data_IF_547330168736
#
_entry.id   IF_547330168736
#
_cell.length_a   1.000
_cell.length_b   1.000
_cell.length_c   1.000
_cell.angle_alpha   90.00
_cell.angle_beta   90.00
_cell.angle_gamma   90.00
#
_symmetry.space_group_name_H-M   'P 1'
#
loop_
_entity.id
_entity.type
_entity.pdbx_description
1 polymer ?
#
# COMPACT_ATOMS: atom_id res chain seq x y z
N UNK A 1 -39.27 1.91 17.63
CA UNK A 1 -39.43 1.26 17.05
C UNK A 1 -38.62 0.47 16.79
N UNK A 2 -38.14 -0.59 16.90
CA UNK A 2 -37.24 -1.54 16.45
C UNK A 2 -37.29 -2.11 14.66
N UNK A 3 -36.38 -1.18 13.98
CA UNK A 3 -36.65 -1.61 12.85
C UNK A 3 -36.66 -3.03 12.18
N UNK A 4 -36.94 -3.47 11.01
CA UNK A 4 -37.17 -4.77 10.93
C UNK A 4 -35.83 -5.23 9.74
N UNK A 5 -35.31 -5.97 9.59
CA UNK A 5 -34.24 -6.03 9.11
C UNK A 5 -34.83 -5.98 7.41
N UNK A 6 -33.98 -5.38 6.63
CA UNK A 6 -34.31 -5.22 4.64
C UNK A 6 -33.69 -6.66 3.95
N UNK A 7 -34.70 -6.90 3.07
CA UNK A 7 -34.66 -8.59 2.67
C UNK A 7 -33.41 -8.36 1.82
N UNK A 8 -32.77 -9.23 1.43
CA UNK A 8 -31.50 -9.31 0.83
C UNK A 8 -32.05 -9.87 -0.58
N UNK A 9 -31.64 -9.10 -2.46
CA UNK A 9 -31.93 -9.93 -3.25
C UNK A 9 -31.43 -11.47 -3.32
N UNK A 10 -31.97 -12.38 -3.34
CA UNK A 10 -30.85 -13.75 -3.86
C UNK A 10 -30.87 -14.06 -4.85
N UNK A 11 -29.14 -14.81 -4.90
CA UNK A 11 -28.58 -14.93 -6.33
C UNK A 11 -29.43 -16.44 -6.96
N UNK A 12 -28.83 -16.65 -7.77
CA UNK A 12 -29.21 -17.80 -8.73
C UNK A 12 -28.61 -18.85 -8.15
N UNK A 13 -28.09 -18.87 -6.65
CA UNK A 13 -27.26 -20.13 -5.97
C UNK A 13 -28.29 -20.19 -4.83
N UNK A 14 -29.37 -19.24 -4.45
CA UNK A 14 -30.04 -19.47 -3.09
C UNK A 14 -29.36 -18.30 -2.52
N UNK A 15 -28.45 -17.92 -2.08
CA UNK A 15 -27.74 -17.10 -1.48
C UNK A 15 -28.01 -15.58 -1.39
N UNK A 16 -27.84 -15.25 -0.02
CA UNK A 16 -28.30 -13.71 -0.21
C UNK A 16 -27.19 -12.62 -0.85
N UNK A 17 -27.71 -11.86 -1.53
CA UNK A 17 -26.84 -10.78 -2.08
C UNK A 17 -26.59 -9.65 -1.43
N UNK A 18 -25.74 -8.87 -1.66
CA UNK A 18 -25.65 -7.54 -1.03
C UNK A 18 -26.23 -6.64 -1.94
N UNK A 19 -27.04 -5.90 -1.34
CA UNK A 19 -27.74 -4.39 -2.48
C UNK A 19 -26.87 -3.68 -2.84
N UNK A 20 -26.16 -3.08 -2.23
CA UNK A 20 -25.39 -2.63 -2.79
C UNK A 20 -23.65 -2.67 -3.92
N UNK A 21 -23.55 -3.95 -4.08
CA UNK A 21 -22.67 -4.60 -4.35
C UNK A 21 -22.78 -6.03 -4.70
N UNK A 22 -21.84 -6.48 -5.26
CA UNK A 22 -21.45 -8.08 -5.92
C UNK A 22 -21.18 -8.98 -4.60
N UNK A 23 -20.83 -8.71 -3.37
CA UNK A 23 -20.66 -9.79 -2.57
C UNK A 23 -21.51 -10.05 -1.72
N UNK A 24 -21.56 -11.45 -0.85
CA UNK A 24 -22.80 -11.97 0.47
C UNK A 24 -23.15 -10.86 0.96
N UNK A 25 -24.31 -11.31 0.89
CA UNK A 25 -24.66 -9.90 2.66
C UNK A 25 -24.98 -10.79 3.49
N UNK A 26 -24.53 -10.80 4.72
CA UNK A 26 -24.93 -11.55 6.17
C UNK A 26 -26.86 -11.42 6.46
N UNK A 27 -26.71 -12.97 7.13
CA UNK A 27 -27.97 -12.73 7.58
C UNK A 27 -28.48 -11.73 8.71
N UNK A 28 -29.59 -11.22 8.71
CA UNK A 28 -29.95 -10.48 10.18
C UNK A 28 -29.23 -8.74 9.90
N UNK A 29 -28.23 -8.61 8.81
CA UNK A 29 -27.87 -7.33 8.26
C UNK A 29 -29.31 -6.28 8.39
N UNK A 30 -29.15 -5.47 8.88
CA UNK A 30 -30.11 -4.28 9.08
C UNK A 30 -30.49 -3.72 7.59
N UNK A 31 -29.17 -3.93 7.04
CA UNK A 31 -29.06 -2.92 5.56
C UNK A 31 -29.35 -4.36 4.56
N UNK A 32 -29.58 -5.33 4.54
CA UNK A 32 -29.11 -6.65 3.93
C UNK A 32 -28.43 -6.59 2.99
N UNK A 33 -26.97 -6.07 3.62
CA UNK A 33 -25.83 -5.57 2.78
C UNK A 33 -24.20 -6.66 3.64
N UNK A 34 -23.29 -6.56 2.37
CA UNK A 34 -22.47 -6.72 2.94
C UNK A 34 -21.76 -6.10 4.12
N UNK A 35 -20.31 -6.65 5.15
CA UNK A 35 -19.78 -5.65 6.24
C UNK A 35 -19.47 -4.19 5.64
N UNK A 36 -18.59 -3.82 4.48
CA UNK A 36 -18.25 -2.57 3.67
C UNK A 36 -19.45 -1.74 3.31
N UNK A 37 -20.57 -2.32 2.96
CA UNK A 37 -21.76 -1.33 2.59
C UNK A 37 -22.27 -0.69 3.31
N UNK A 38 -22.71 -2.03 4.51
CA UNK A 38 -23.66 -1.80 5.58
C UNK A 38 -23.00 -0.76 6.45
N UNK A 39 -21.22 -0.46 6.76
CA UNK A 39 -20.81 0.80 7.45
C UNK A 39 -20.76 1.08 6.66
N UNK A 40 -20.76 1.70 5.39
CA UNK A 40 -20.92 3.03 4.31
C UNK A 40 -22.56 3.69 4.95
N UNK A 41 -23.83 2.67 4.48
CA UNK A 41 -25.08 3.08 4.70
C UNK A 41 -25.24 3.40 6.56
N UNK A 42 -24.46 2.90 7.59
CA UNK A 42 -24.94 3.77 8.88
C UNK A 42 -23.86 4.98 9.22
N UNK A 43 -22.93 5.03 8.01
CA UNK A 43 -21.97 6.33 8.26
C UNK A 43 -22.85 7.53 7.18
N UNK A 44 -23.14 7.02 6.45
CA UNK A 44 -24.24 8.52 5.82
C UNK A 44 -25.58 8.62 6.44
N UNK A 45 -26.05 7.83 7.24
CA UNK A 45 -27.48 7.70 8.14
C UNK A 45 -27.34 8.64 9.68
N UNK A 46 -26.08 9.81 8.91
CA UNK A 46 -25.74 10.65 9.93
C UNK A 46 -26.30 12.09 10.83
N UNK A 47 -28.10 11.68 10.59
CA UNK A 47 -28.86 12.83 10.82
C UNK A 47 -30.50 11.97 11.73
N UNK A 48 -30.39 12.01 12.50
CA UNK A 48 -31.74 11.56 13.48
C UNK A 48 -31.56 10.21 13.79
N UNK A 49 -31.06 9.42 15.10
CA UNK A 49 -30.56 8.64 15.32
C UNK A 49 -30.61 7.16 14.85
N UNK A 50 -29.59 6.73 14.48
CA UNK A 50 -29.60 5.70 13.58
C UNK A 50 -29.84 4.69 14.24
N UNK A 51 -30.60 3.31 13.80
CA UNK A 51 -30.95 2.61 14.29
C UNK A 51 -29.45 1.45 13.89
N UNK A 52 -28.24 1.48 14.93
CA UNK A 52 -26.98 0.23 14.59
C UNK A 52 -27.68 -0.79 13.87
N UNK A 53 -26.49 -1.82 13.04
CA UNK A 53 -26.73 -2.62 12.63
C UNK A 53 -25.72 -3.75 13.58
N UNK A 54 -27.06 -4.54 13.94
CA UNK A 54 -26.60 -5.62 15.82
C UNK A 54 -25.95 -6.35 14.50
N UNK A 55 -25.76 -6.67 13.48
CA UNK A 55 -24.68 -7.83 12.73
C UNK A 55 -23.17 -7.31 12.57
N UNK A 56 -23.05 -5.96 12.18
CA UNK A 56 -21.96 -4.85 11.69
C UNK A 56 -21.75 -3.49 12.28
N UNK A 57 -21.56 -4.06 13.57
CA UNK A 57 -21.47 -2.99 15.11
C UNK A 57 -20.25 -2.07 14.13
N UNK A 58 -20.33 -0.77 13.91
CA UNK A 58 -19.07 -0.29 14.29
C UNK A 58 -18.76 0.49 15.84
N UNK A 59 -17.39 0.72 15.50
CA UNK A 59 -16.54 1.27 17.17
C UNK A 59 -17.17 2.44 17.01
N UNK A 60 -17.59 3.01 18.55
CA UNK A 60 -17.87 4.28 18.67
C UNK A 60 -16.59 5.17 19.33
N UNK A 61 -16.36 6.37 18.91
CA UNK A 61 -15.08 6.63 18.95
C UNK A 61 -15.20 7.19 20.48
N UNK A 62 -14.36 6.19 21.37
CA UNK A 62 -14.46 6.22 22.81
C UNK A 62 -14.13 4.90 23.45
N UNK A 63 -12.93 5.13 23.97
CA UNK A 63 -12.18 4.40 25.17
C UNK A 63 -10.70 3.99 24.25
N UNK A 64 -9.51 4.02 24.26
CA UNK A 64 -8.25 3.74 24.45
C UNK A 64 -8.04 2.75 25.69
N UNK A 65 -7.71 1.37 24.97
CA UNK A 65 -7.19 0.43 26.29
C UNK A 65 -7.42 -1.15 25.58
N UNK A 66 -6.29 -1.63 25.50
CA UNK A 66 -5.98 -3.11 25.28
C UNK A 66 -5.98 -3.60 23.91
N UNK A 67 -5.10 -4.19 22.96
CA UNK A 67 -4.80 -5.16 22.07
C UNK A 67 -4.94 -5.00 21.11
N UNK A 68 -4.45 -4.04 20.27
CA UNK A 68 -4.37 -4.38 18.65
C UNK A 68 -2.67 -4.33 18.38
N UNK A 69 -1.50 -4.86 18.16
CA UNK A 69 -0.74 -5.04 17.18
C UNK A 69 -1.02 -5.22 16.01
N UNK A 70 -0.94 -4.89 15.36
CA UNK A 70 -1.02 -5.08 13.13
C UNK A 70 -2.59 -4.97 12.55
N UNK A 71 -2.77 -3.47 12.76
CA UNK A 71 -3.75 -3.09 11.86
C UNK A 71 -3.93 -1.19 11.14
N UNK A 72 -2.74 -1.10 10.25
CA UNK A 72 -2.93 -0.18 9.23
C UNK A 72 -2.42 -0.10 8.11
N UNK A 73 -3.40 -0.03 6.91
CA UNK A 73 -4.37 1.17 6.72
C UNK A 73 -5.18 0.86 5.19
N UNK A 74 -5.91 0.30 4.94
CA UNK A 74 -7.09 1.03 4.12
C UNK A 74 -7.97 1.73 4.16
N UNK A 75 -7.71 3.13 3.54
CA UNK A 75 -8.43 4.42 3.34
C UNK A 75 -8.56 4.75 1.84
N UNK A 76 -9.44 4.94 1.15
CA UNK A 76 -10.39 5.12 -0.13
C UNK A 76 -10.13 6.21 -0.47
N UNK A 77 -10.01 6.31 -1.64
CA UNK A 77 -9.08 7.10 -2.54
C UNK A 77 -10.07 8.24 -2.65
N UNK A 78 -9.46 9.78 -3.13
CA UNK A 78 -10.22 10.84 -3.30
C UNK A 78 -9.52 10.89 -4.40
N UNK A 79 -9.95 11.42 -5.53
CA UNK A 79 -9.40 12.30 -7.24
C UNK A 79 -9.25 13.45 -6.97
N UNK A 80 -7.74 13.65 -7.29
CA UNK A 80 -7.52 15.23 -7.74
C UNK A 80 -7.08 14.87 -8.71
N UNK A 81 -7.99 16.18 -9.55
CA UNK A 81 -7.75 16.33 -11.06
C UNK A 81 -6.15 17.01 -11.01
N UNK A 82 -5.38 16.45 -11.83
CA UNK A 82 -4.34 17.81 -12.71
C UNK A 82 -4.49 18.13 -13.80
N UNK A 83 -4.35 19.69 -13.61
CA UNK A 83 -3.91 20.49 -14.39
C UNK A 83 -2.43 20.47 -15.04
N UNK A 84 -2.57 20.29 -16.52
CA UNK A 84 -0.98 20.20 -17.11
C UNK A 84 -0.74 21.85 -17.06
N UNK A 85 0.68 21.27 -16.85
CA UNK A 85 1.70 22.58 -16.46
C UNK A 85 3.04 21.59 -17.19
N UNK A 86 3.07 22.23 -18.47
CA UNK A 86 4.59 21.80 -19.01
C UNK A 86 5.73 22.66 -18.56
N UNK A 87 6.69 21.66 -17.62
CA UNK A 87 7.93 22.48 -17.79
C UNK A 87 9.10 21.34 -17.88
N UNK A 88 9.76 21.27 -19.17
CA UNK A 88 10.85 20.47 -19.83
C UNK A 88 12.20 19.84 -19.18
N UNK A 89 12.35 19.02 -18.35
CA UNK A 89 13.98 18.54 -18.28
C UNK A 89 14.07 17.78 -19.39
N UNK A 90 15.15 17.48 -20.29
CA UNK A 90 15.75 16.57 -21.26
C UNK A 90 16.45 15.27 -20.30
N UNK A 91 15.61 14.43 -19.50
CA UNK A 91 15.99 13.31 -19.54
C UNK A 91 15.77 12.51 -20.69
N UNK A 92 16.29 11.77 -21.54
CA UNK A 92 16.25 11.23 -23.15
C UNK A 92 15.33 10.21 -22.54
N UNK A 93 14.16 10.47 -23.54
CA UNK A 93 13.12 9.37 -23.55
C UNK A 93 13.26 7.90 -23.39
N UNK A 94 12.89 7.70 -21.89
CA UNK A 94 12.32 6.52 -21.48
C UNK A 94 10.67 7.14 -20.99
N UNK A 95 9.63 6.67 -21.74
CA UNK A 95 8.18 7.14 -21.30
C UNK A 95 8.17 5.76 -20.07
N UNK A 96 7.50 6.89 -19.46
CA UNK A 96 7.35 6.32 -18.26
C UNK A 96 5.83 5.43 -18.71
N UNK A 97 6.15 4.19 -19.12
CA UNK A 97 4.52 3.78 -19.59
C UNK A 97 4.14 3.41 -18.06
N UNK A 98 2.91 4.34 -17.84
CA UNK A 98 2.10 3.69 -16.42
C UNK A 98 1.03 3.14 -17.14
N UNK A 99 1.00 1.33 -17.14
CA UNK A 99 -0.11 0.76 -17.29
C UNK A 99 -1.31 0.90 -16.56
N UNK A 100 -1.71 2.25 -17.42
CA UNK A 100 -3.40 1.93 -17.19
C UNK A 100 -3.68 1.46 -17.80
N UNK A 101 -4.27 0.32 -17.16
CA UNK A 101 -5.06 -0.32 -17.42
C UNK A 101 -7.02 -0.26 -16.98
N UNK A 102 -7.48 0.76 -18.28
CA UNK A 102 -8.67 1.36 -18.58
C UNK A 102 -9.70 0.86 -17.88
N UNK A 103 -10.67 1.45 -16.88
CA UNK A 103 -11.91 0.98 -16.59
C UNK A 103 -12.80 1.59 -17.79
N UNK A 104 -13.20 -0.05 -18.38
CA UNK A 104 -14.11 -0.17 -19.20
C UNK A 104 -15.51 -0.34 -18.84
N UNK A 105 -16.93 -0.31 -18.24
CA UNK A 105 -18.10 -0.76 -18.13
C UNK A 105 -18.61 -0.76 -19.26
N UNK A 106 -19.27 -2.01 -19.98
CA UNK A 106 -20.36 -2.45 -20.81
C UNK A 106 -21.12 -3.66 -20.45
N UNK A 107 -21.97 -4.36 -21.05
CA UNK A 107 -22.98 -5.36 -20.26
C UNK A 107 -22.97 -6.44 -21.16
N UNK A 108 -23.28 -7.59 -20.64
CA UNK A 108 -23.89 -9.04 -21.37
C UNK A 108 -22.82 -10.00 -22.34
N UNK A 109 -23.40 -11.18 -21.98
CA UNK A 109 -22.17 -12.01 -22.90
C UNK A 109 -21.51 -13.32 -22.16
N UNK A 110 -21.78 -14.54 -22.59
CA UNK A 110 -21.18 -15.28 -21.68
C UNK A 110 -20.13 -15.91 -23.01
N UNK A 111 -19.05 -15.17 -22.87
CA UNK A 111 -17.67 -15.30 -23.43
C UNK A 111 -16.91 -16.41 -23.00
N UNK A 112 -16.33 -17.07 -24.35
CA UNK A 112 -15.41 -18.30 -24.01
C UNK A 112 -14.29 -17.76 -23.67
N UNK A 113 -13.42 -18.13 -22.40
CA UNK A 113 -12.08 -17.77 -22.08
C UNK A 113 -11.04 -17.18 -22.93
N UNK A 114 -11.25 -16.20 -22.93
CA UNK A 114 -10.37 -15.35 -24.23
C UNK A 114 -8.66 -16.04 -23.42
N UNK A 115 -7.96 -16.38 -24.45
CA UNK A 115 -6.82 -16.71 -24.46
C UNK A 115 -5.66 -15.50 -23.92
N UNK A 116 -5.38 -15.42 -22.71
CA UNK A 116 -4.77 -14.65 -22.32
C UNK A 116 -3.06 -14.49 -22.92
N UNK A 117 -3.37 -13.40 -24.00
CA UNK A 117 -2.25 -13.20 -24.67
C UNK A 117 -1.37 -12.87 -23.68
N UNK A 118 0.13 -12.94 -23.28
CA UNK A 118 1.04 -12.60 -21.95
C UNK A 118 1.45 -11.50 -23.01
N UNK A 119 1.49 -10.24 -21.90
CA UNK A 119 1.85 -9.02 -22.29
C UNK A 119 3.35 -9.41 -22.81
N UNK A 120 3.70 -8.50 -24.43
CA UNK A 120 5.29 -8.58 -24.51
C UNK A 120 6.22 -8.53 -23.84
N UNK A 121 7.06 -9.49 -23.60
CA UNK A 121 8.03 -9.43 -22.60
C UNK A 121 8.95 -7.93 -22.63
N UNK A 122 9.03 -6.84 -21.84
CA UNK A 122 9.51 -6.08 -22.18
C UNK A 122 10.75 -5.91 -21.64
N UNK A 123 12.15 -5.72 -22.73
CA UNK A 123 13.37 -6.30 -22.39
C UNK A 123 14.11 -4.38 -22.68
N UNK A 124 14.89 -4.58 -21.27
CA UNK A 124 15.43 -3.38 -20.99
C UNK A 124 16.83 -3.51 -21.38
N UNK A 125 17.55 -2.56 -22.63
CA UNK A 125 19.25 -2.88 -23.11
C UNK A 125 20.13 -2.06 -21.72
N UNK A 126 19.50 -1.71 -20.82
CA UNK A 126 20.29 -0.69 -19.93
C UNK A 126 20.46 -1.75 -18.78
N UNK A 127 22.51 -2.06 -19.03
CA UNK A 127 22.70 -2.91 -17.77
C UNK A 127 23.26 -2.77 -16.50
N UNK A 128 22.71 -1.07 -15.78
CA UNK A 128 22.62 -0.44 -14.68
C UNK A 128 21.24 -0.15 -14.75
N UNK A 129 21.37 -0.17 -13.22
CA UNK A 129 19.19 0.20 -12.57
C UNK A 129 20.16 0.82 -11.56
N UNK A 130 19.27 2.44 -11.85
CA UNK A 130 19.74 3.06 -10.27
C UNK A 130 18.01 2.41 -9.14
N UNK A 131 18.59 1.94 -8.18
CA UNK A 131 17.49 1.65 -7.64
C UNK A 131 17.54 2.53 -6.00
N UNK A 132 16.27 2.76 -5.61
CA UNK A 132 15.67 3.57 -4.82
C UNK A 132 16.32 3.31 -3.04
N UNK A 133 17.02 1.92 -3.24
CA UNK A 133 17.00 1.29 -1.78
C UNK A 133 18.12 2.61 -0.69
N UNK A 134 17.31 2.57 0.47
CA UNK A 134 18.16 3.31 1.25
C UNK A 134 17.36 4.75 1.38
N UNK A 135 16.31 5.32 0.45
CA UNK A 135 15.91 6.25 0.96
C UNK A 135 14.65 6.29 2.10
N UNK A 136 14.32 4.81 2.39
CA UNK A 136 13.50 5.11 3.79
C UNK A 136 13.46 4.69 4.63
N UNK A 137 15.56 3.87 4.84
CA UNK A 137 16.26 4.10 5.75
C UNK A 137 16.77 5.24 6.42
N UNK A 138 17.21 6.04 5.91
CA UNK A 138 18.14 7.60 5.77
C UNK A 138 16.81 8.44 5.61
N UNK A 139 15.84 8.53 5.24
CA UNK A 139 15.48 9.52 5.68
C UNK A 139 13.45 9.88 6.20
N UNK A 140 13.25 8.28 7.21
CA UNK A 140 12.56 8.20 7.86
C UNK A 140 11.29 7.63 6.98
N UNK A 141 11.11 6.67 6.01
CA UNK A 141 10.22 6.71 5.13
C UNK A 141 9.55 5.49 5.63
N UNK A 142 9.56 5.02 6.35
CA UNK A 142 8.68 3.74 7.42
C UNK A 142 7.72 4.09 8.02
N UNK A 143 6.14 3.93 7.90
CA UNK A 143 5.24 3.87 8.88
C UNK A 143 5.75 3.59 10.50
N UNK A 144 6.71 2.58 10.92
CA UNK A 144 7.23 2.05 11.91
C UNK A 144 8.09 3.30 12.67
N UNK A 145 8.63 4.36 11.96
CA UNK A 145 9.60 5.55 11.71
C UNK A 145 8.77 6.77 12.86
N UNK A 146 7.47 6.84 12.54
CA UNK A 146 6.56 7.27 11.90
C UNK A 146 5.34 6.94 13.74
N UNK A 147 5.48 5.79 13.92
CA UNK A 147 5.02 5.30 15.57
C UNK A 147 6.30 5.51 16.26
N UNK A 148 7.17 5.59 15.97
CA UNK A 148 8.14 5.43 17.10
C UNK A 148 8.55 7.43 17.43
N UNK A 149 8.45 7.93 16.34
CA UNK A 149 8.14 9.76 16.70
C UNK A 149 7.19 9.81 17.42
N UNK A 150 5.75 9.21 17.63
CA UNK A 150 4.73 9.66 18.31
C UNK A 150 4.64 9.24 19.64
N UNK A 151 5.96 8.17 19.75
CA UNK A 151 6.00 7.24 21.08
C UNK A 151 7.45 7.67 22.20
N UNK A 152 8.34 7.93 20.91
CA UNK A 152 9.89 8.43 21.76
C UNK A 152 10.32 9.43 21.25
N UNK A 153 9.83 10.33 20.66
CA UNK A 153 10.07 11.38 19.76
C UNK A 153 11.28 11.00 18.85
N UNK A 154 12.44 12.39 19.02
CA UNK A 154 13.43 12.46 17.74
C UNK A 154 14.37 10.92 17.93
N UNK A 155 14.95 10.22 19.25
CA UNK A 155 15.57 9.71 19.98
C UNK A 155 14.76 8.13 19.64
N UNK A 156 13.60 8.05 19.81
CA UNK A 156 12.97 6.69 18.81
C UNK A 156 12.80 6.70 17.18
N UNK A 157 13.26 7.79 16.85
CA UNK A 157 13.49 7.74 15.45
C UNK A 157 14.52 7.44 15.07
N UNK A 158 15.52 8.35 15.48
CA UNK A 158 16.57 7.56 15.37
C UNK A 158 17.46 6.06 15.37
N UNK A 159 16.72 5.48 16.64
CA UNK A 159 17.12 3.87 17.03
C UNK A 159 16.24 3.08 16.35
N UNK A 160 15.02 3.72 15.70
CA UNK A 160 14.60 2.86 14.32
C UNK A 160 15.29 2.65 13.10
N UNK A 161 16.26 3.87 12.73
CA UNK A 161 16.45 4.42 11.26
C UNK A 161 17.95 3.52 11.23
N UNK A 162 18.17 3.79 12.42
CA UNK A 162 19.87 2.76 12.69
C UNK A 162 19.65 1.25 12.22
N UNK A 163 18.69 0.65 13.10
CA UNK A 163 18.64 -0.36 13.23
C UNK A 163 18.06 -1.07 12.13
N UNK A 164 17.37 -0.21 11.25
CA UNK A 164 17.36 -0.61 9.83
C UNK A 164 18.31 -0.22 8.66
N UNK A 165 19.45 0.60 9.08
CA UNK A 165 20.32 0.81 8.44
C UNK A 165 20.89 -0.45 8.99
N UNK A 166 21.38 -0.73 9.54
CA UNK A 166 22.38 -2.05 10.66
C UNK A 166 22.15 -3.24 10.26
N UNK A 167 20.56 -3.55 9.62
CA UNK A 167 19.91 -5.07 9.08
C UNK A 167 19.72 -5.03 7.19
N UNK A 168 19.76 -3.72 6.68
CA UNK A 168 19.96 -2.96 5.21
C UNK A 168 20.20 -4.19 4.69
N UNK A 169 21.77 -4.81 4.97
CA UNK A 169 22.39 -5.54 3.72
C UNK A 169 21.52 -7.11 3.95
N UNK A 170 20.98 -7.56 5.38
CA UNK A 170 20.44 -8.94 4.86
C UNK A 170 19.20 -9.24 4.64
N UNK A 171 17.88 -7.66 4.68
CA UNK A 171 16.50 -7.81 4.71
C UNK A 171 16.24 -7.13 3.17
N UNK A 172 17.16 -6.26 2.61
CA UNK A 172 16.98 -5.83 1.22
C UNK A 172 17.80 -6.39 0.15
N UNK A 173 19.31 -5.39 0.59
CA UNK A 173 20.10 -5.64 -0.29
C UNK A 173 20.73 -7.06 -0.74
N UNK A 174 20.64 -7.95 0.12
CA UNK A 174 21.32 -9.76 -0.12
C UNK A 174 19.97 -10.25 -0.92
N UNK A 175 18.99 -9.64 -1.33
CA UNK A 175 17.30 -9.86 -1.86
C UNK A 175 17.56 -9.57 -3.21
N UNK A 176 17.53 -8.15 -3.28
CA UNK A 176 17.54 -7.62 -4.22
C UNK A 176 18.76 -7.76 -5.43
N UNK A 177 20.03 -8.18 -4.54
CA UNK A 177 21.46 -8.03 -5.65
C UNK A 177 21.25 -8.98 -6.16
N UNK A 178 21.19 -10.42 -5.45
CA UNK A 178 20.76 -11.36 -6.33
C UNK A 178 19.80 -11.66 -7.52
N UNK A 179 18.64 -11.34 -7.19
CA UNK A 179 17.77 -11.15 -9.05
C UNK A 179 18.39 -10.41 -9.70
N UNK A 180 18.78 -9.29 -9.40
CA UNK A 180 19.25 -8.20 -10.51
C UNK A 180 20.53 -8.53 -11.20
N UNK A 181 21.91 -9.56 -10.64
CA UNK A 181 22.76 -10.38 -10.96
C UNK A 181 22.32 -11.46 -11.79
N UNK A 182 21.54 -12.03 -11.22
CA UNK A 182 20.68 -13.61 -12.19
C UNK A 182 20.28 -12.85 -13.25
N UNK A 183 19.47 -11.64 -13.57
CA UNK A 183 19.14 -11.09 -14.92
C UNK A 183 20.67 -10.22 -16.18
N UNK A 184 21.91 -10.70 -15.04
CA UNK A 184 23.71 -9.48 -16.01
C UNK A 184 23.31 -8.53 -15.58
N UNK A 185 22.51 -7.73 -14.54
CA UNK A 185 22.46 -6.44 -14.30
C UNK A 185 23.14 -5.98 -13.27
N UNK A 186 23.72 -4.77 -13.10
CA UNK A 186 24.27 -4.03 -11.93
C UNK A 186 23.32 -3.11 -11.29
N UNK A 187 22.94 -3.14 -10.02
CA UNK A 187 22.38 -2.02 -8.90
C UNK A 187 23.18 -1.15 -8.45
N UNK A 188 22.91 -0.14 -8.54
CA UNK A 188 23.73 1.32 -8.04
C UNK A 188 21.98 1.27 -7.09
N UNK A 189 22.75 2.03 -6.03
CA UNK A 189 22.33 2.45 -4.84
C UNK A 189 22.37 4.36 -4.30
N UNK A 190 21.84 5.34 -5.23
CA UNK A 190 22.23 6.14 -4.99
C UNK A 190 22.47 6.76 -3.36
N UNK A 191 21.43 6.22 -2.65
CA UNK A 191 21.00 6.67 -1.27
C UNK A 191 22.25 6.44 -0.59
N UNK A 192 22.79 5.56 -0.71
CA UNK A 192 24.08 4.79 0.14
C UNK A 192 25.03 5.21 -0.16
N UNK A 193 25.44 5.66 -0.87
CA UNK A 193 26.69 6.80 -1.10
C UNK A 193 26.64 7.50 -0.23
N UNK A 194 28.34 7.41 -0.24
CA UNK A 194 29.13 7.38 1.36
C UNK A 194 29.20 9.14 1.24
N UNK A 195 28.94 10.32 0.67
CA UNK A 195 28.30 11.43 0.49
C UNK A 195 27.48 12.01 0.70
N UNK A 196 26.13 11.04 0.53
CA UNK A 196 24.60 10.74 0.85
C UNK A 196 24.48 11.05 2.19
N UNK A 197 25.46 9.55 2.64
CA UNK A 197 25.58 9.03 4.22
C UNK A 197 25.70 10.08 5.22
N UNK A 198 26.99 10.74 4.94
CA UNK A 198 27.61 11.69 5.40
C UNK A 198 27.00 12.75 5.87
N UNK A 199 26.22 13.12 5.13
CA UNK A 199 25.62 14.17 4.75
C UNK A 199 24.22 14.63 5.86
N UNK A 200 23.47 13.28 5.32
CA UNK A 200 22.08 12.72 6.14
C UNK A 200 22.31 12.75 7.47
N UNK A 201 23.99 11.99 7.76
CA UNK A 201 24.38 11.81 9.41
C UNK A 201 24.94 13.09 10.07
N UNK A 202 25.00 13.98 9.55
CA UNK A 202 25.71 15.72 9.82
C UNK A 202 23.58 15.77 10.02
N UNK A 203 23.09 15.84 9.79
CA UNK A 203 21.33 16.37 10.15
C UNK A 203 21.02 15.97 11.43
N UNK A 204 20.95 17.36 12.25
CA UNK A 204 19.96 17.24 13.25
C UNK A 204 18.71 15.93 13.10
N UNK A 205 18.81 15.04 14.21
CA UNK A 205 17.55 14.04 14.32
C UNK A 205 16.22 14.80 14.49
N UNK A 206 16.38 15.86 15.24
CA UNK A 206 15.29 16.37 15.42
C UNK A 206 14.65 17.00 13.69
N UNK A 207 15.15 17.36 12.97
CA UNK A 207 14.81 17.91 11.54
C UNK A 207 15.07 16.50 10.89
N UNK A 208 15.20 15.28 11.07
CA UNK A 208 14.89 14.01 10.27
C UNK A 208 13.54 13.75 10.93
N UNK A 209 13.24 13.88 11.50
CA UNK A 209 12.17 13.13 12.74
C UNK A 209 10.85 13.94 12.60
N UNK A 210 10.78 15.60 12.89
CA UNK A 210 9.91 16.45 12.96
C UNK A 210 9.70 16.99 11.66
N UNK A 211 10.99 17.44 10.64
CA UNK A 211 11.21 18.80 10.12
C UNK A 211 10.72 20.11 10.32
N UNK A 212 10.61 20.75 9.50
CA UNK A 212 11.11 22.43 10.37
C UNK A 212 9.80 23.40 10.66
N UNK A 213 8.84 22.20 11.09
CA UNK A 213 8.00 22.31 12.01
C UNK A 213 7.76 21.97 12.96
N UNK A 214 8.84 21.35 13.73
CA UNK A 214 9.16 20.31 15.12
C UNK A 214 7.92 19.84 15.54
N UNK A 215 8.01 19.52 16.78
CA UNK A 215 7.36 18.02 17.28
C UNK A 215 6.08 18.85 17.56
N UNK A 216 5.35 19.93 17.31
CA UNK A 216 4.47 20.70 17.33
C UNK A 216 3.75 20.49 16.36
N UNK A 217 4.21 20.41 14.75
CA UNK A 217 3.53 20.70 13.38
C UNK A 217 4.27 19.77 12.54
N UNK A 218 4.55 18.53 13.08
CA UNK A 218 5.64 17.73 12.24
C UNK A 218 5.67 17.72 10.91
N UNK A 219 6.32 17.03 10.07
CA UNK A 219 6.67 17.00 8.46
C UNK A 219 6.15 15.89 8.16
N UNK A 220 5.23 15.59 6.76
CA UNK A 220 5.39 14.41 6.31
C UNK A 220 6.72 13.40 6.45
N UNK A 221 6.28 11.90 6.15
CA UNK A 221 7.51 11.21 6.03
C UNK A 221 8.51 11.57 4.84
N UNK A 222 9.69 11.57 4.72
CA UNK A 222 10.35 12.23 4.12
C UNK A 222 10.29 13.46 3.77
N UNK A 223 9.90 14.21 4.40
CA UNK A 223 9.97 15.65 3.99
C UNK A 223 11.16 16.01 3.26
N UNK A 224 12.25 15.18 3.43
CA UNK A 224 13.32 16.79 3.37
C UNK A 224 13.49 16.08 1.12
N UNK A 225 13.16 14.72 1.57
CA UNK A 225 12.93 14.24 -0.22
C UNK A 225 11.54 14.76 -1.06
N UNK A 226 10.89 15.29 -0.43
CA UNK A 226 9.27 15.35 -0.84
C UNK A 226 9.48 17.52 -1.06
N UNK A 227 10.44 17.95 -0.38
CA UNK A 227 10.76 19.15 -0.41
C UNK A 227 11.40 19.39 -1.71
N UNK A 228 12.85 18.71 -1.59
CA UNK A 228 13.40 18.25 -3.27
C UNK A 228 13.07 18.16 -4.21
N UNK A 229 11.69 17.08 -4.07
CA UNK A 229 11.43 16.93 -5.17
C UNK A 229 10.67 17.71 -6.12
N UNK A 230 9.65 18.83 -5.19
CA UNK A 230 9.15 19.71 -5.69
C UNK A 230 9.52 20.93 -6.06
N UNK A 231 10.86 21.16 -5.66
CA UNK A 231 11.99 22.21 -5.89
C UNK A 231 12.26 21.88 -7.44
N UNK A 232 12.72 20.66 -7.45
CA UNK A 232 13.09 19.93 -9.13
C UNK A 232 11.82 19.87 -9.91
N UNK A 233 10.31 20.42 -9.50
CA UNK A 233 9.54 20.31 -10.64
C UNK A 233 8.66 18.99 -10.47
N UNK A 234 9.17 18.01 -9.84
CA UNK A 234 8.09 16.56 -9.33
C UNK A 234 7.19 16.70 -8.14
N UNK A 235 6.50 17.60 -8.70
CA UNK A 235 4.99 17.77 -7.67
C UNK A 235 4.46 16.34 -7.87
N UNK A 236 4.12 15.76 -8.77
CA UNK A 236 3.60 14.37 -8.39
C UNK A 236 4.03 13.38 -7.48
N UNK A 237 5.55 13.47 -7.59
CA UNK A 237 6.35 12.57 -6.35
C UNK A 237 6.43 13.14 -5.13
N UNK A 238 6.48 14.25 -5.00
CA UNK A 238 6.45 15.02 -3.70
C UNK A 238 5.45 15.10 -2.81
N UNK A 239 3.99 14.48 -3.49
CA UNK A 239 2.84 14.58 -2.72
C UNK A 239 2.32 12.81 -2.68
N UNK A 240 3.12 12.03 -3.79
CA UNK A 240 2.75 11.14 -3.50
C UNK A 240 2.69 10.27 -2.09
N UNK A 241 1.71 9.54 -2.06
CA UNK A 241 1.43 8.33 -0.70
C UNK A 241 2.49 7.68 -0.89
N UNK A 242 3.07 7.36 -0.07
CA UNK A 242 4.35 5.56 -0.12
C UNK A 242 3.72 4.50 -0.23
N UNK A 243 3.78 3.59 -0.44
CA UNK A 243 3.19 2.54 -0.67
C UNK A 243 4.39 1.63 -1.33
N UNK A 244 4.42 0.58 -0.32
CA UNK A 244 5.70 -0.48 -0.76
C UNK A 244 5.53 -1.17 -1.90
N UNK A 245 6.29 -1.71 -2.42
CA UNK A 245 5.86 -2.11 -4.43
C UNK A 245 5.32 -3.60 -3.79
N UNK A 246 5.24 -4.42 -2.91
CA UNK A 246 4.53 -5.42 -2.87
C UNK A 246 3.15 -5.53 -2.52
N UNK A 247 2.54 -4.06 -1.92
CA UNK A 247 1.52 -3.66 -1.50
C UNK A 247 0.93 -2.73 -3.01
N UNK A 248 1.90 -2.01 -3.86
CA UNK A 248 1.28 -1.26 -4.80
C UNK A 248 1.30 -2.19 -6.11
N UNK A 249 1.54 -3.18 -5.98
CA UNK A 249 1.07 -4.22 -7.43
C UNK A 249 0.12 -4.89 -6.80
N UNK A 250 -0.46 -5.19 -5.48
CA UNK A 250 -0.73 -6.33 -4.85
C UNK A 250 -0.25 -7.64 -4.93
N UNK A 251 0.80 -7.76 -5.37
CA UNK A 251 1.48 -9.20 -5.46
C UNK A 251 1.52 -9.87 -3.67
N UNK A 252 1.22 -9.23 -3.10
CA UNK A 252 1.47 -9.52 -1.48
C UNK A 252 0.15 -10.17 -1.47
N UNK A 253 -0.72 -9.66 -1.68
CA UNK A 253 -2.56 -10.58 -2.01
C UNK A 253 -2.82 -11.39 -2.91
N UNK A 254 -1.72 -11.62 -3.88
CA UNK A 254 -1.63 -12.58 -4.71
C UNK A 254 -0.76 -13.56 -3.94
N UNK A 255 0.21 -13.34 -3.51
CA UNK A 255 0.93 -14.84 -3.20
C UNK A 255 0.20 -15.29 -2.05
N UNK A 256 -0.46 -14.57 -0.71
CA UNK A 256 -0.94 -15.04 0.59
C UNK A 256 -2.25 -16.22 -0.23
N UNK A 257 -3.10 -15.36 -1.38
CA UNK A 257 -4.01 -16.42 -2.02
C UNK A 257 -3.54 -18.21 -2.09
N UNK A 258 -2.59 -17.24 -3.03
CA UNK A 258 -2.06 -18.91 -3.59
C UNK A 258 -1.05 -19.92 -2.65
N UNK A 259 -0.71 -19.20 -1.78
CA UNK A 259 0.10 -20.51 -0.32
C UNK A 259 -0.21 -20.14 0.55
N UNK A 260 -1.58 -19.40 0.89
CA UNK A 260 -2.19 -19.55 2.39
C UNK A 260 -3.57 -20.07 1.81
N UNK A 261 -4.41 -19.73 1.17
CA UNK A 261 -5.48 -19.65 0.51
C UNK A 261 -6.43 -18.45 0.92
N UNK A 262 -5.78 -17.51 1.51
CA UNK A 262 -6.36 -16.50 2.09
C UNK A 262 -5.39 -15.16 2.11
N UNK A 263 -6.20 -13.81 2.11
CA UNK A 263 -5.42 -12.87 1.54
C UNK A 263 -4.89 -12.15 3.06
N UNK A 264 -5.13 -12.42 4.33
CA UNK A 264 -4.42 -12.93 5.65
C UNK A 264 -2.98 -12.73 5.18
N UNK A 265 -2.06 -11.75 6.08
CA UNK A 265 -0.67 -11.80 6.15
C UNK A 265 -0.25 -13.43 6.71
N UNK A 266 0.32 -13.59 5.79
CA UNK A 266 1.08 -15.06 6.16
C UNK A 266 2.46 -14.50 7.18
N UNK A 267 2.75 -15.54 8.18
CA UNK A 267 3.64 -15.74 8.93
C UNK A 267 4.83 -16.08 8.20
N UNK A 268 6.27 -15.34 8.55
CA UNK A 268 7.22 -15.27 7.95
C UNK A 268 8.41 -16.90 7.88
N UNK A 269 7.30 -18.02 8.59
CA UNK A 269 8.29 -19.15 8.56
C UNK A 269 7.57 -19.90 7.79
N UNK A 270 6.28 -19.21 6.63
CA UNK A 270 5.51 -20.39 6.01
C UNK A 270 6.31 -20.98 4.73
N UNK A 271 6.08 -22.18 4.72
CA UNK A 271 7.06 -22.74 3.25
C UNK A 271 6.51 -21.99 2.30
N UNK A 272 7.19 -21.26 1.44
CA UNK A 272 7.02 -21.17 0.00
C UNK A 272 7.36 -21.99 -0.68
N UNK A 273 6.48 -22.58 -1.50
CA UNK A 273 5.95 -23.91 -2.38
C UNK A 273 5.90 -22.90 -3.68
N UNK A 274 7.03 -22.39 -4.13
CA UNK A 274 7.28 -21.94 -5.27
C UNK A 274 7.04 -22.57 -6.51
N UNK A 275 6.87 -23.93 -6.85
CA UNK A 275 5.91 -24.67 -7.75
C UNK A 275 4.80 -24.70 -7.10
N UNK A 276 3.50 -24.55 -7.79
CA UNK A 276 1.73 -24.72 -7.08
C UNK A 276 1.96 -26.28 -8.09
N UNK A 277 1.50 -27.25 -6.90
CA UNK A 277 1.16 -28.69 -7.02
C UNK A 277 1.24 -28.56 -8.54
N UNK A 278 2.13 -29.45 -9.20
CA UNK A 278 1.26 -30.26 -10.48
C UNK A 278 0.58 -31.34 -9.59
N UNK A 279 -0.47 -31.52 -10.97
CA UNK A 279 -1.13 -32.62 -10.33
C UNK A 279 -0.28 -33.78 -10.72
N UNK A 280 0.21 -34.21 -9.38
CA UNK A 280 0.83 -35.30 -9.51
C UNK A 280 -0.37 -36.64 -9.20
N UNK A 281 -1.09 -36.53 -10.84
CA UNK A 281 -1.69 -37.81 -10.72
C UNK A 281 -0.94 -39.28 -10.08
N UNK A 282 -1.27 -40.08 -9.21
CA UNK A 282 -0.99 -41.53 -9.29
C UNK A 282 -2.23 -41.97 -8.18
#
# INVERSE_FOLDING_TARGET
QKRKPATAPVNGEGRERCRSCVLPAKPGCLHGACKLCCRKLQAADGGAAPAKCPVHKVKGEGARGGAAAAAEAMEEDGEAQVGEAEAALDLGASRCQAAGAGCGVAADGCGAPQPVTSPPTTIASSRVLLIGTGADELLGGYGRHRTARAKRGAEGVQSEMLKDLQRLWTRNLGRDDRIVADHGREARHPFLDDGVLRFVGSLPIELLAFGPGGEASPSPDKWLLRELAAERGLGACASFKKRAIQFGTRIAKQSNLWHAGSVRQVRGDMTYRALGEGEDGA
#
